data_IF_165086549094
#
_entry.id   IF_165086549094
#
_cell.length_a   1.000
_cell.length_b   1.000
_cell.length_c   1.000
_cell.angle_alpha   90.00
_cell.angle_beta   90.00
_cell.angle_gamma   90.00
#
_symmetry.space_group_name_H-M   'P 1'
#
loop_
_entity.id
_entity.type
_entity.pdbx_description
1 polymer ?
#
# COMPACT_ATOMS: atom_id res chain seq x y z
N UNK A 1 9.95 10.23 -22.91
CA UNK A 1 8.61 9.99 -23.22
C UNK A 1 8.89 9.56 -24.39
N UNK A 2 7.92 8.13 -24.69
CA UNK A 2 7.59 7.50 -25.91
C UNK A 2 6.77 8.50 -27.36
N UNK A 3 6.72 8.30 -27.49
CA UNK A 3 5.79 9.21 -29.39
C UNK A 3 4.58 9.27 -28.69
N UNK A 4 4.07 8.48 -27.92
CA UNK A 4 2.38 8.50 -26.99
C UNK A 4 2.55 9.62 -26.04
N UNK A 5 3.81 10.21 -25.49
CA UNK A 5 3.69 11.02 -24.12
C UNK A 5 4.13 9.86 -22.71
N UNK A 6 3.70 8.78 -22.97
CA UNK A 6 3.81 7.71 -22.21
C UNK A 6 5.62 7.82 -21.18
N UNK A 7 5.15 8.02 -20.15
CA UNK A 7 6.47 8.15 -19.14
C UNK A 7 6.62 7.02 -19.05
N UNK A 8 7.71 5.70 -20.18
CA UNK A 8 7.62 4.58 -19.52
C UNK A 8 8.84 4.60 -18.72
N UNK A 9 9.28 4.60 -17.38
CA UNK A 9 9.71 4.32 -16.31
C UNK A 9 10.73 2.91 -16.67
N UNK A 10 11.37 3.03 -17.83
CA UNK A 10 12.47 2.06 -17.80
C UNK A 10 12.22 0.54 -16.80
N UNK A 11 11.05 -0.22 -16.51
CA UNK A 11 10.84 -1.23 -15.99
C UNK A 11 10.21 -2.26 -16.90
N UNK A 12 10.13 -1.74 -18.05
CA UNK A 12 9.14 -2.90 -19.37
C UNK A 12 7.81 -3.33 -18.77
N UNK A 13 6.87 -2.83 -18.32
CA UNK A 13 5.91 -3.01 -17.40
C UNK A 13 4.98 -3.06 -19.20
N UNK A 14 4.25 -4.20 -19.59
CA UNK A 14 3.49 -3.56 -20.78
C UNK A 14 2.26 -3.28 -20.12
N UNK A 15 1.53 -2.18 -20.62
CA UNK A 15 -0.15 -1.66 -20.21
C UNK A 15 -1.37 -2.73 -20.64
N UNK A 16 -0.96 -3.46 -21.88
CA UNK A 16 -2.02 -3.97 -21.99
C UNK A 16 -2.19 -5.36 -21.13
N UNK A 17 -1.34 -6.11 -20.23
CA UNK A 17 -1.60 -6.99 -19.87
C UNK A 17 -1.91 -6.48 -18.37
N UNK A 18 -2.69 -5.65 -18.09
CA UNK A 18 -3.01 -5.03 -16.73
C UNK A 18 -4.39 -5.55 -16.97
N UNK A 19 -4.91 -6.29 -15.41
CA UNK A 19 -6.17 -6.42 -15.28
C UNK A 19 -6.33 -5.82 -13.90
N UNK A 20 -7.79 -4.92 -14.11
CA UNK A 20 -8.14 -4.04 -12.71
C UNK A 20 -9.82 -4.72 -12.59
N UNK A 21 -9.28 -5.26 -10.90
CA UNK A 21 -10.46 -5.23 -10.18
C UNK A 21 -11.42 -4.11 -9.92
N UNK A 22 -12.38 -3.27 -9.93
CA UNK A 22 -12.75 -2.08 -9.65
C UNK A 22 -13.29 -2.02 -8.11
N UNK A 23 -13.16 -1.32 -7.13
CA UNK A 23 -14.15 -1.35 -6.24
C UNK A 23 -14.85 0.19 -6.83
N UNK A 24 -16.00 -0.07 -6.09
CA UNK A 24 -17.82 1.20 -5.55
C UNK A 24 -18.06 1.33 -4.41
N UNK A 25 -19.45 1.94 -4.28
CA UNK A 25 -19.66 1.88 -3.19
C UNK A 25 -20.61 1.18 -2.13
N UNK A 26 -20.20 -0.67 -2.94
CA UNK A 26 -20.43 -1.18 -2.13
C UNK A 26 -19.90 -2.42 -1.55
N UNK A 27 -18.59 -1.48 -1.76
CA UNK A 27 -17.40 -2.30 -0.88
C UNK A 27 -17.87 -1.74 0.90
N UNK A 28 -18.45 -0.82 0.68
CA UNK A 28 -18.46 -0.27 2.44
C UNK A 28 -19.77 -1.55 2.86
N UNK A 29 -20.68 -1.81 1.68
CA UNK A 29 -21.59 -2.72 2.50
C UNK A 29 -20.94 -4.70 2.47
N UNK A 30 -20.06 -4.74 1.70
CA UNK A 30 -19.42 -5.70 2.07
C UNK A 30 -18.21 -5.52 3.47
N UNK A 31 -17.76 -4.48 3.53
CA UNK A 31 -17.48 -4.87 5.11
C UNK A 31 -18.19 -5.15 6.10
N UNK A 32 -20.13 -4.43 6.14
CA UNK A 32 -20.56 -4.92 7.03
C UNK A 32 -20.90 -6.52 7.12
N UNK A 33 -20.96 -6.75 5.44
CA UNK A 33 -22.10 -8.49 5.30
C UNK A 33 -20.67 -9.56 5.74
N UNK A 34 -18.92 -8.43 5.77
CA UNK A 34 -18.33 -9.46 6.34
C UNK A 34 -18.57 -9.80 7.69
N UNK A 35 -18.90 -9.08 8.82
CA UNK A 35 -19.17 -9.39 10.49
C UNK A 35 -19.54 -10.62 10.65
N UNK A 36 -20.74 -11.02 9.58
CA UNK A 36 -21.71 -11.93 10.12
C UNK A 36 -21.01 -13.13 9.86
N UNK A 37 -19.95 -12.63 8.10
CA UNK A 37 -19.67 -14.25 7.18
C UNK A 37 -18.82 -14.89 8.13
N UNK A 38 -19.22 -16.31 7.93
CA UNK A 38 -18.09 -17.36 8.09
C UNK A 38 -17.00 -17.16 7.52
N UNK A 39 -15.64 -17.79 7.93
CA UNK A 39 -14.08 -17.35 7.51
C UNK A 39 -13.86 -15.60 7.05
N UNK A 40 -14.75 -15.02 7.87
CA UNK A 40 -14.80 -13.26 7.01
C UNK A 40 -13.38 -12.96 6.92
N UNK A 41 -11.86 -13.66 7.82
CA UNK A 41 -10.86 -12.87 7.47
C UNK A 41 -10.47 -13.40 6.11
N UNK A 42 -10.52 -14.59 5.40
CA UNK A 42 -9.68 -15.17 4.50
C UNK A 42 -10.47 -15.31 2.94
N UNK A 43 -11.81 -14.39 3.22
CA UNK A 43 -12.23 -14.36 2.00
C UNK A 43 -11.85 -13.99 0.55
N UNK A 44 -11.07 -12.84 0.93
CA UNK A 44 -9.88 -12.18 -0.18
C UNK A 44 -8.97 -13.38 -0.85
N UNK A 45 -8.59 -13.82 0.42
CA UNK A 45 -7.13 -15.43 -0.22
C UNK A 45 -7.98 -16.20 -1.02
N UNK A 46 -9.42 -16.85 -0.36
CA UNK A 46 -9.82 -17.86 -1.41
C UNK A 46 -10.30 -17.26 -2.55
N UNK A 47 -10.90 -15.91 -2.97
CA UNK A 47 -11.62 -15.58 -3.92
C UNK A 47 -10.24 -15.02 -4.95
N UNK A 48 -8.81 -14.75 -4.36
CA UNK A 48 -7.63 -14.98 -5.14
C UNK A 48 -7.00 -15.78 -5.75
N UNK A 49 -7.17 -17.40 -5.43
CA UNK A 49 -6.46 -18.75 -5.11
C UNK A 49 -6.58 -18.68 -6.89
N UNK A 50 -7.40 -18.78 -7.37
CA UNK A 50 -7.80 -18.91 -9.02
C UNK A 50 -6.80 -18.54 -10.02
N UNK A 51 -5.97 -17.18 -9.27
CA UNK A 51 -5.80 -16.03 -10.26
C UNK A 51 -4.05 -15.90 -10.03
N UNK A 52 -3.26 -16.54 -8.78
CA UNK A 52 -2.10 -17.40 -8.41
C UNK A 52 -1.13 -17.82 -9.35
N UNK A 53 -2.14 -18.54 -10.25
CA UNK A 53 -1.55 -19.20 -11.37
C UNK A 53 -1.31 -18.58 -12.52
N UNK A 54 -1.87 -17.93 -12.82
CA UNK A 54 -2.50 -16.39 -14.18
C UNK A 54 -2.02 -15.29 -13.84
N UNK A 55 -1.10 -14.66 -13.23
CA UNK A 55 -0.78 -13.44 -12.97
C UNK A 55 0.84 -13.27 -11.69
N UNK A 56 1.89 -12.60 -12.78
CA UNK A 56 3.00 -12.76 -11.56
C UNK A 56 3.00 -12.11 -10.36
N UNK A 57 2.13 -10.84 -10.44
CA UNK A 57 2.09 -9.60 -9.35
C UNK A 57 0.38 -9.67 -8.90
N UNK A 58 -0.21 -9.48 -7.65
CA UNK A 58 -1.26 -8.66 -7.23
C UNK A 58 -0.97 -7.68 -6.34
N UNK A 59 -1.47 -7.50 -6.60
CA UNK A 59 -1.54 -5.59 -5.95
C UNK A 59 -2.63 -4.94 -5.36
N UNK A 60 -2.78 -4.87 -3.95
CA UNK A 60 -4.11 -4.36 -3.34
C UNK A 60 -4.10 -3.28 -2.93
N UNK A 61 -4.86 -2.19 -3.42
CA UNK A 61 -4.88 -1.31 -2.52
C UNK A 61 -5.71 -1.21 -1.35
N UNK A 62 -5.41 -0.75 -0.55
CA UNK A 62 -5.98 -0.51 0.64
C UNK A 62 -6.62 0.34 1.38
N UNK A 63 -7.92 0.40 1.84
CA UNK A 63 -8.75 1.70 2.57
C UNK A 63 -7.91 1.67 3.85
N UNK A 64 -7.88 3.28 4.11
CA UNK A 64 -7.17 4.06 5.11
C UNK A 64 -7.70 3.18 6.76
N UNK A 65 -8.63 2.68 6.81
CA UNK A 65 -9.05 2.17 7.77
C UNK A 65 -8.24 0.55 8.29
N UNK A 66 -8.10 0.40 9.26
CA UNK A 66 -8.00 -1.28 9.89
C UNK A 66 -9.09 -2.00 10.14
N UNK A 67 -9.74 -2.05 8.85
CA UNK A 67 -10.94 -2.87 9.17
C UNK A 67 -10.84 -4.37 8.62
N UNK A 68 -12.24 -5.27 8.29
CA UNK A 68 -12.28 -6.29 7.80
C UNK A 68 -11.62 -6.40 6.13
N UNK A 69 -11.81 -5.16 5.68
CA UNK A 69 -11.18 -5.39 4.47
C UNK A 69 -9.55 -5.25 4.11
N UNK A 70 -8.87 -4.02 5.48
CA UNK A 70 -7.56 -4.40 5.20
C UNK A 70 -6.35 -5.66 6.05
N UNK A 71 -7.90 -6.22 6.84
CA UNK A 71 -7.07 -7.06 7.58
C UNK A 71 -7.27 -8.44 6.46
N UNK A 72 -8.83 -8.63 5.45
CA UNK A 72 -8.72 -9.53 4.26
C UNK A 72 -7.37 -9.35 3.49
N UNK A 73 -6.77 -7.88 3.43
CA UNK A 73 -5.44 -7.74 2.24
C UNK A 73 -4.24 -8.39 3.06
N UNK A 74 -4.21 -8.32 4.30
CA UNK A 74 -3.25 -8.61 5.23
C UNK A 74 -2.87 -10.11 4.88
N UNK A 75 -4.36 -10.96 5.30
CA UNK A 75 -4.47 -12.26 5.18
C UNK A 75 -4.48 -12.78 3.48
N UNK A 76 -4.40 -12.01 2.71
CA UNK A 76 -4.35 -12.46 1.46
C UNK A 76 -2.78 -12.30 0.53
N UNK A 77 -2.45 -10.70 1.28
CA UNK A 77 -0.82 -10.95 0.77
C UNK A 77 0.19 -12.05 1.63
N UNK A 78 1.66 -11.65 0.49
CA UNK A 78 2.46 -12.16 0.40
C UNK A 78 3.52 -11.17 1.29
N UNK A 79 3.15 -9.90 1.28
CA UNK A 79 4.41 -9.15 2.31
C UNK A 79 3.13 -7.53 2.02
N UNK A 80 3.77 -6.76 2.65
CA UNK A 80 2.72 -5.39 2.89
C UNK A 80 4.14 -4.02 2.45
N UNK A 81 3.86 -2.75 1.57
CA UNK A 81 4.17 -2.18 1.58
C UNK A 81 3.63 -0.69 2.33
N UNK A 82 4.22 0.02 2.65
CA UNK A 82 3.90 0.79 3.98
C UNK A 82 4.50 2.46 3.04
N UNK A 83 3.30 3.19 2.72
CA UNK A 83 3.94 4.73 2.48
C UNK A 83 4.00 5.10 3.93
N UNK A 84 4.91 6.05 4.41
CA UNK A 84 5.60 6.93 5.71
C UNK A 84 5.46 8.63 4.86
N UNK A 85 4.45 9.14 5.01
CA UNK A 85 4.79 10.80 4.73
C UNK A 85 5.62 11.22 6.03
N UNK A 86 6.15 11.81 5.35
CA UNK A 86 7.56 12.29 6.24
C UNK A 86 6.44 13.32 7.16
N UNK A 87 6.06 14.02 7.85
CA UNK A 87 5.47 14.58 8.51
C UNK A 87 4.60 14.76 9.94
N UNK A 88 4.79 15.50 10.69
CA UNK A 88 4.56 15.37 11.97
C UNK A 88 3.62 14.32 12.58
N UNK A 89 3.77 13.54 13.12
CA UNK A 89 2.87 11.70 14.19
C UNK A 89 3.12 10.94 12.57
N UNK A 90 3.85 11.01 11.95
CA UNK A 90 3.97 10.07 10.76
C UNK A 90 4.08 8.66 11.44
N UNK A 91 5.46 8.84 12.76
CA UNK A 91 5.78 7.14 12.88
C UNK A 91 4.96 6.81 13.85
N UNK A 92 3.53 7.26 14.68
CA UNK A 92 2.57 6.49 15.49
C UNK A 92 2.04 5.94 14.56
N UNK A 93 1.22 6.15 13.38
CA UNK A 93 0.34 5.33 13.06
C UNK A 93 1.29 4.00 12.18
N UNK A 94 2.54 4.60 11.78
CA UNK A 94 3.16 3.41 11.32
C UNK A 94 3.57 2.20 12.45
N UNK A 95 3.59 2.84 13.56
CA UNK A 95 4.08 1.68 14.97
C UNK A 95 2.61 1.01 15.10
N UNK A 96 1.49 0.92 14.91
CA UNK A 96 0.44 0.81 14.75
C UNK A 96 -0.16 -0.13 13.87
N UNK A 97 0.50 -0.38 12.50
CA UNK A 97 0.34 -1.03 11.33
C UNK A 97 1.47 -2.26 11.44
N UNK A 98 2.56 -1.49 12.02
CA UNK A 98 3.79 -2.88 12.05
C UNK A 98 3.21 -4.04 13.58
N UNK A 99 2.59 -3.10 14.42
CA UNK A 99 1.83 -3.96 15.52
C UNK A 99 0.89 -5.19 14.75
N UNK A 100 -0.03 -4.10 14.39
CA UNK A 100 -1.25 -5.20 13.74
C UNK A 100 -0.67 -6.34 12.66
N UNK A 101 0.05 -5.70 11.50
CA UNK A 101 1.19 -6.62 10.68
C UNK A 101 1.57 -8.16 11.67
N UNK A 102 2.11 -7.90 12.42
CA UNK A 102 2.88 -8.52 13.42
C UNK A 102 1.66 -9.99 14.26
N UNK A 103 0.49 -9.12 14.60
CA UNK A 103 -0.60 -10.05 14.87
C UNK A 103 -1.54 -10.64 14.08
N UNK A 104 -1.64 -10.31 12.48
CA UNK A 104 -2.17 -11.23 11.58
C UNK A 104 -1.37 -12.21 11.02
N UNK A 105 0.23 -12.01 10.93
CA UNK A 105 1.58 -13.43 10.88
C UNK A 105 1.09 -13.80 11.98
N UNK A 106 1.35 -13.89 12.98
CA UNK A 106 0.84 -14.75 14.20
C UNK A 106 -0.31 -15.51 14.29
N UNK A 107 -1.20 -14.96 13.68
CA UNK A 107 -2.61 -15.67 14.34
C UNK A 107 -3.12 -16.56 12.13
N UNK A 108 -3.03 -15.89 11.09
CA UNK A 108 -4.11 -16.02 10.50
C UNK A 108 -2.85 -15.63 8.84
N UNK A 109 -1.66 -15.49 9.09
CA UNK A 109 -1.12 -15.56 7.93
C UNK A 109 0.27 -15.63 8.23
N UNK A 110 1.38 -16.99 9.05
CA UNK A 110 2.61 -16.84 8.90
C UNK A 110 3.61 -16.56 7.82
N UNK A 111 3.21 -16.24 6.47
CA UNK A 111 3.96 -15.83 5.63
C UNK A 111 4.21 -14.35 5.57
N UNK A 112 3.47 -13.79 5.86
CA UNK A 112 3.10 -12.62 5.96
C UNK A 112 4.35 -11.37 6.54
N UNK A 113 4.76 -10.53 5.21
CA UNK A 113 6.17 -10.18 6.12
C UNK A 113 6.42 -8.06 5.70
N UNK A 114 6.65 -7.29 6.31
CA UNK A 114 6.63 -5.96 6.07
C UNK A 114 7.76 -6.21 4.48
N UNK A 115 7.00 -5.68 3.25
CA UNK A 115 7.93 -5.85 2.43
C UNK A 115 9.00 -4.93 1.91
N UNK A 116 8.01 -4.11 2.90
CA UNK A 116 9.29 -2.20 2.82
C UNK A 116 8.39 -1.62 3.66
N UNK A 117 8.93 0.09 3.49
CA UNK A 117 8.23 1.22 4.07
C UNK A 117 8.89 2.24 3.05
N UNK A 118 8.11 2.91 2.44
CA UNK A 118 8.87 3.86 1.19
C UNK A 118 8.24 5.15 1.94
N UNK A 119 9.46 6.22 1.89
CA UNK A 119 9.48 8.08 2.46
C UNK A 119 8.70 8.31 1.30
N UNK A 120 7.31 8.60 1.69
CA UNK A 120 6.23 10.21 0.46
C UNK A 120 6.36 11.03 0.91
N UNK A 121 6.08 12.11 -0.18
CA UNK A 121 6.02 13.98 0.17
C UNK A 121 7.71 14.04 0.84
N UNK A 122 8.83 13.57 0.39
CA UNK A 122 9.77 14.12 0.44
C UNK A 122 10.39 15.19 0.48
N UNK A 123 10.62 16.07 1.20
CA UNK A 123 11.48 17.15 0.79
C UNK A 123 13.08 17.19 1.87
N UNK A 124 13.84 17.08 0.71
CA UNK A 124 15.55 17.40 0.98
C UNK A 124 15.74 19.04 1.72
N UNK A 125 15.02 20.12 1.23
CA UNK A 125 14.92 21.44 2.20
C UNK A 125 14.33 21.39 3.42
N UNK A 126 13.27 20.13 3.64
CA UNK A 126 12.61 20.49 5.09
C UNK A 126 13.55 19.21 6.02
N UNK A 127 14.20 20.38 7.40
CA UNK A 127 14.68 19.89 8.23
C UNK A 127 13.13 18.65 8.72
N UNK A 128 12.43 18.89 8.64
CA UNK A 128 11.54 17.86 9.33
C UNK A 128 11.32 16.57 8.58
N UNK A 129 11.33 16.98 7.35
CA UNK A 129 12.00 15.66 6.34
C UNK A 129 12.82 14.72 6.38
N UNK A 130 13.63 15.31 6.81
CA UNK A 130 14.50 14.43 7.31
C UNK A 130 14.88 14.24 8.16
N UNK A 131 14.32 14.89 9.62
CA UNK A 131 14.39 14.52 10.73
C UNK A 131 13.52 13.07 11.08
N UNK A 132 12.05 13.35 10.16
CA UNK A 132 10.78 12.22 10.26
C UNK A 132 11.95 10.86 9.61
N UNK A 133 13.32 11.19 8.38
CA UNK A 133 13.15 9.83 7.43
C UNK A 133 14.51 9.31 8.69
N UNK A 134 15.24 10.21 8.99
CA UNK A 134 16.04 9.41 10.23
C UNK A 134 15.79 8.54 10.94
N UNK A 135 14.70 9.22 11.76
CA UNK A 135 13.72 8.34 12.87
C UNK A 135 13.04 6.96 12.40
N UNK A 136 12.80 7.16 11.27
CA UNK A 136 12.22 5.79 10.69
C UNK A 136 12.99 4.75 10.01
N UNK A 137 14.55 5.28 9.92
CA UNK A 137 15.85 4.48 9.69
C UNK A 137 16.25 3.96 10.98
N UNK A 138 16.35 4.45 11.73
CA UNK A 138 16.49 4.28 13.26
C UNK A 138 15.43 3.68 13.97
N UNK A 139 14.68 3.53 13.64
CA UNK A 139 13.55 2.64 14.72
C UNK A 139 12.86 1.26 13.68
N UNK A 140 13.02 1.19 11.99
CA UNK A 140 12.43 0.30 11.23
C UNK A 140 13.60 -0.30 10.90
N UNK A 141 14.75 0.28 10.65
CA UNK A 141 16.03 -0.21 9.90
C UNK A 141 16.09 -0.58 8.49
N UNK A 142 16.78 -1.91 8.40
CA UNK A 142 15.91 -2.52 6.77
C UNK A 142 15.01 -2.55 5.93
N UNK A 143 13.49 -2.48 7.48
CA UNK A 143 12.22 -2.44 6.28
C UNK A 143 12.30 -0.66 5.94
N UNK A 144 12.79 0.21 6.01
CA UNK A 144 12.69 1.68 5.35
C UNK A 144 13.89 1.20 3.96
N UNK A 145 13.11 1.53 3.11
CA UNK A 145 13.45 1.45 1.23
C UNK A 145 14.18 2.76 1.08
N UNK A 146 15.53 2.69 0.41
CA UNK A 146 16.39 3.60 -0.06
C UNK A 146 16.01 4.41 -0.77
N UNK A 147 14.93 3.94 -1.65
CA UNK A 147 13.80 4.95 -2.34
C UNK A 147 13.07 6.10 -1.72
N UNK A 148 12.82 7.19 -2.40
CA UNK A 148 12.31 7.94 -1.60
C UNK A 148 11.17 8.45 -2.85
N UNK A 149 10.08 8.76 -2.44
CA UNK A 149 8.75 9.75 -3.40
C UNK A 149 9.04 10.76 -2.54
N UNK A 150 9.39 11.71 -3.65
CA UNK A 150 9.56 13.51 -3.59
C UNK A 150 8.60 13.66 -3.69
N UNK A 151 8.21 14.70 -2.45
CA UNK A 151 7.26 15.94 -2.95
C UNK A 151 7.36 17.04 -4.12
N UNK A 152 6.29 16.24 -5.29
CA UNK A 152 6.08 17.30 -6.12
C UNK A 152 6.67 18.66 -6.18
N UNK A 153 7.06 19.58 -7.24
CA UNK A 153 7.26 20.20 -7.46
C UNK A 153 6.64 20.70 -8.61
N UNK A 154 5.38 21.71 -8.25
CA UNK A 154 4.42 21.96 -9.06
C UNK A 154 4.34 21.37 -10.74
N UNK A 155 4.24 20.49 -10.99
CA UNK A 155 3.36 19.85 -11.98
C UNK A 155 1.89 20.36 -11.82
N UNK A 156 1.78 21.07 -12.87
CA UNK A 156 0.30 21.01 -13.34
C UNK A 156 -1.07 20.28 -14.17
N UNK A 157 -0.28 18.90 -14.09
CA UNK A 157 -0.87 17.81 -14.80
C UNK A 157 -1.68 16.34 -13.44
N UNK A 158 -1.05 17.09 -11.99
CA UNK A 158 -1.73 16.44 -10.67
C UNK A 158 -2.72 17.05 -10.42
N UNK A 159 -2.30 18.21 -10.23
CA UNK A 159 -4.15 19.05 -9.88
C UNK A 159 -5.40 18.75 -10.77
N UNK A 160 -5.16 18.10 -12.18
CA UNK A 160 -6.01 17.75 -12.81
C UNK A 160 -6.97 16.72 -12.23
N UNK A 161 -6.45 16.02 -11.77
CA UNK A 161 -7.15 14.53 -11.03
C UNK A 161 -7.69 14.72 -9.32
N UNK A 162 -7.29 15.76 -8.86
CA UNK A 162 -7.52 15.82 -7.36
C UNK A 162 -8.88 16.77 -7.42
N UNK A 163 -9.39 17.55 -8.61
CA UNK A 163 -10.22 18.38 -9.26
C UNK A 163 -11.74 17.30 -9.79
N UNK A 164 -11.30 16.33 -9.91
CA UNK A 164 -12.43 15.31 -10.46
C UNK A 164 -12.83 14.09 -10.23
N UNK A 165 -12.78 14.13 -8.86
CA UNK A 165 -12.77 12.61 -7.95
C UNK A 165 -13.90 13.49 -6.92
#
# INVERSE_FOLDING_TARGET
>A
MDPQGNASTGLGVDYDSRKVIAANTELVGAEIELVDAEHRETRLRTALEPLRETVDFVIIDCPPSLGLLTLNSFVAADGVLAPLQCEFFALEGLGHLVKTIGRVQKNLNPELKMAGIVLTMYDRRNNLSELVAADARSFFGKDVLETVIPQPVEQPLIRHWQQKS
#
